data_IF_009598380362
#
_entry.id   IF_009598380362
#
_cell.length_a   1.000
_cell.length_b   1.000
_cell.length_c   1.000
_cell.angle_alpha   90.00
_cell.angle_beta   90.00
_cell.angle_gamma   90.00
#
_symmetry.space_group_name_H-M   'P 1'
#
loop_
_entity.id
_entity.type
_entity.pdbx_description
1 polymer ?
#
# COMPACT_ATOMS: atom_id res chain seq x y z
N UNK A 1 -1.25 -6.28 -0.94
CA UNK A 1 -1.66 -7.05 -0.11
C UNK A 1 -2.73 -6.36 0.36
N UNK A 2 -4.03 -7.49 0.82
CA UNK A 2 -5.31 -7.13 1.62
C UNK A 2 -5.08 -7.35 3.20
N UNK A 3 -5.75 -7.18 4.20
CA UNK A 3 -5.64 -8.13 5.25
C UNK A 3 -7.40 -7.29 5.99
N UNK A 4 -7.79 -7.83 7.13
CA UNK A 4 -9.28 -7.34 7.66
C UNK A 4 -10.35 -8.02 6.94
N UNK A 5 -11.41 -7.69 7.88
CA UNK A 5 -13.06 -7.51 7.08
C UNK A 5 -13.02 -7.53 5.26
N UNK A 6 -13.98 -8.09 4.81
CA UNK A 6 -13.87 -7.52 3.15
C UNK A 6 -14.93 -6.62 2.56
N UNK A 7 -15.85 -6.10 4.20
CA UNK A 7 -17.03 -5.39 4.22
C UNK A 7 -17.03 -4.28 4.91
N UNK A 8 -15.44 -4.29 6.22
CA UNK A 8 -14.77 -2.91 6.91
C UNK A 8 -14.80 -2.23 5.87
N UNK A 9 -14.44 -0.91 6.93
CA UNK A 9 -14.07 0.75 6.13
C UNK A 9 -13.01 0.08 5.38
N UNK A 10 -13.06 1.14 4.65
CA UNK A 10 -11.31 0.70 3.90
C UNK A 10 -10.34 1.31 4.16
N UNK A 11 -9.20 1.56 4.57
CA UNK A 11 -8.18 1.87 5.01
C UNK A 11 -6.84 1.78 3.71
N UNK A 12 -6.53 2.64 3.30
CA UNK A 12 -5.29 2.85 2.05
C UNK A 12 -4.17 2.84 2.71
N UNK A 13 -3.03 2.33 2.89
CA UNK A 13 -1.62 2.66 3.30
C UNK A 13 -0.76 2.69 2.19
N UNK A 14 -0.43 4.33 1.62
CA UNK A 14 0.65 4.56 0.61
C UNK A 14 1.80 4.70 1.47
N UNK A 15 2.99 3.90 0.98
CA UNK A 15 4.26 3.60 1.56
C UNK A 15 5.08 5.42 0.96
N UNK A 16 6.44 5.42 1.72
CA UNK A 16 7.18 6.75 1.03
C UNK A 16 8.10 6.21 0.12
N UNK A 17 9.36 7.45 0.40
CA UNK A 17 10.64 7.02 -0.92
C UNK A 17 11.45 6.80 0.52
N UNK A 18 12.54 5.69 0.15
CA UNK A 18 12.71 4.09 -0.67
C UNK A 18 11.88 3.31 0.54
N UNK A 19 10.62 2.91 0.16
CA UNK A 19 9.79 2.26 1.40
C UNK A 19 9.14 1.24 0.01
N UNK A 20 8.15 0.21 0.24
CA UNK A 20 7.59 -0.63 -0.08
C UNK A 20 6.34 -0.91 1.01
N UNK A 21 5.36 -2.18 0.40
CA UNK A 21 4.35 -2.36 1.47
C UNK A 21 4.54 -3.01 3.02
N UNK A 22 6.07 -3.49 2.94
CA UNK A 22 6.34 -4.05 4.38
C UNK A 22 6.73 -2.91 5.37
N UNK A 23 7.06 -1.73 5.11
CA UNK A 23 6.92 -0.45 5.81
C UNK A 23 5.63 -0.35 7.31
N UNK A 24 4.46 -0.51 6.41
CA UNK A 24 3.09 -0.91 7.38
C UNK A 24 3.28 -2.16 7.76
N UNK A 25 3.32 -3.34 7.95
CA UNK A 25 3.97 -3.92 8.60
C UNK A 25 3.12 -4.61 9.83
N UNK A 26 3.61 -3.53 11.15
CA UNK A 26 3.09 -2.94 12.47
C UNK A 26 2.07 -2.52 12.44
N UNK A 27 1.41 -1.73 11.47
CA UNK A 27 0.03 -1.03 11.35
C UNK A 27 -0.84 -2.27 10.66
N UNK A 28 -0.78 -3.32 9.58
CA UNK A 28 -1.72 -3.75 9.00
C UNK A 28 -2.67 -4.54 10.03
N UNK A 29 -1.46 -5.60 11.43
CA UNK A 29 -2.65 -6.35 11.93
C UNK A 29 -3.65 -5.08 12.92
N UNK A 30 -2.85 -4.37 13.64
CA UNK A 30 -4.05 -3.19 14.59
C UNK A 30 -5.01 -3.34 14.12
N UNK A 31 -4.91 -2.31 12.71
CA UNK A 31 -5.82 -1.95 11.62
C UNK A 31 -7.20 -3.13 11.69
N UNK A 32 -6.41 -3.96 10.97
CA UNK A 32 -7.52 -4.93 10.83
C UNK A 32 -8.21 -5.53 11.88
N UNK A 33 -7.55 -5.69 13.26
CA UNK A 33 -8.17 -5.75 14.38
C UNK A 33 -9.35 -4.68 14.89
N UNK A 34 -8.59 -3.83 14.22
CA UNK A 34 -9.72 -2.40 14.73
C UNK A 34 -11.02 -2.78 13.59
N UNK A 35 -11.22 -3.52 12.47
CA UNK A 35 -11.83 -3.76 11.85
C UNK A 35 -12.28 -3.24 10.31
N UNK A 36 -10.68 -2.42 10.49
CA UNK A 36 -10.77 -1.65 8.74
C UNK A 36 -10.43 -3.05 7.97
N UNK A 37 -10.83 -2.95 6.68
CA UNK A 37 -10.42 -3.38 5.42
C UNK A 37 -8.59 -2.61 5.14
N UNK A 38 -7.85 -3.64 5.51
CA UNK A 38 -6.57 -2.29 5.07
C UNK A 38 -6.04 -2.88 3.79
N UNK A 39 -6.05 -1.90 3.00
CA UNK A 39 -5.20 -2.15 1.36
C UNK A 39 -3.41 -2.01 1.41
N UNK A 40 -2.86 -2.80 1.19
CA UNK A 40 -1.41 -2.00 0.98
C UNK A 40 -0.97 -2.30 -0.05
N UNK A 41 -0.56 -1.54 -1.22
CA UNK A 41 -0.27 -1.72 -2.71
C UNK A 41 1.14 -1.79 -2.46
N UNK A 42 2.46 -1.99 -3.41
CA UNK A 42 3.51 -1.43 -3.76
C UNK A 42 3.11 -0.62 -5.24
N UNK A 43 3.64 1.11 -4.52
CA UNK A 43 3.52 1.75 -5.50
C UNK A 43 4.45 1.63 -6.80
N UNK A 44 4.08 2.17 -7.89
CA UNK A 44 4.23 2.26 -9.33
C UNK A 44 6.42 2.76 -8.98
N UNK A 45 6.96 1.61 -9.38
CA UNK A 45 8.08 1.88 -9.55
C UNK A 45 8.92 0.85 -8.18
N UNK A 46 8.15 0.29 -7.60
CA UNK A 46 8.56 -0.68 -6.12
C UNK A 46 8.45 -2.02 -6.24
N UNK A 47 9.03 -2.44 -5.43
CA UNK A 47 9.03 -4.10 -4.95
C UNK A 47 8.55 -4.82 -6.36
N UNK A 48 6.85 -4.82 -6.28
CA UNK A 48 6.37 -6.57 -6.65
C UNK A 48 5.67 -5.93 -7.75
N UNK A 49 5.21 -3.85 -7.50
CA UNK A 49 4.40 -3.45 -8.87
C UNK A 49 5.45 -3.27 -10.25
N UNK A 50 4.92 -2.79 -11.30
CA UNK A 50 5.67 -2.38 -12.52
C UNK A 50 6.75 -0.95 -12.46
N UNK A 51 7.66 -0.99 -13.32
CA UNK A 51 8.83 -0.11 -12.58
C UNK A 51 9.02 0.65 -14.15
N UNK A 52 7.96 1.36 -14.70
CA UNK A 52 7.80 1.87 -16.00
C UNK A 52 9.45 2.79 -16.18
N UNK A 53 9.29 2.10 -17.48
CA UNK A 53 10.47 3.66 -18.01
C UNK A 53 10.42 4.68 -18.18
N UNK A 54 11.61 5.55 -17.76
CA UNK A 54 11.11 7.01 -17.83
C UNK A 54 10.17 7.69 -16.62
N UNK A 55 10.54 9.06 -16.90
CA UNK A 55 10.23 9.81 -15.75
C UNK A 55 8.62 10.31 -15.64
N UNK A 56 8.18 10.20 -16.94
CA UNK A 56 6.06 10.93 -17.53
C UNK A 56 5.55 9.70 -16.60
N UNK A 57 5.92 9.06 -16.54
CA UNK A 57 4.70 7.42 -15.66
C UNK A 57 5.02 7.67 -14.41
N UNK A 58 6.07 8.60 -13.82
CA UNK A 58 5.86 9.18 -12.49
C UNK A 58 5.20 10.30 -11.93
N UNK A 59 4.84 11.25 -12.90
CA UNK A 59 3.88 12.24 -13.09
C UNK A 59 2.38 12.49 -12.22
N UNK A 60 2.49 13.15 -11.11
CA UNK A 60 1.00 13.44 -10.25
C UNK A 60 0.13 14.16 -11.27
N UNK A 61 0.64 14.86 -12.31
CA UNK A 61 -0.29 16.01 -12.78
C UNK A 61 -0.99 15.46 -14.38
#
# INVERSE_FOLDING_TARGET
MAAGPKDGPVAVLLHGFPEFWYGWRKQIEPLAEAGFRVIVPDQRGYNLSGKPRGVAPYALT
#
